data_IF_368855784337
#
_entry.id   IF_368855784337
#
_cell.length_a   1.000
_cell.length_b   1.000
_cell.length_c   1.000
_cell.angle_alpha   90.00
_cell.angle_beta   90.00
_cell.angle_gamma   90.00
#
_symmetry.space_group_name_H-M   'P 1'
#
loop_
_entity.id
_entity.type
_entity.pdbx_description
1 polymer ?
#
# COMPACT_ATOMS: atom_id res chain seq x y z
N UNK A 1 31.16 58.37 -7.71
CA UNK A 1 31.18 58.08 -6.10
C UNK A 1 29.54 57.63 -5.98
N UNK A 2 28.38 57.66 -6.85
CA UNK A 2 27.43 57.32 -6.62
C UNK A 2 27.30 55.66 -7.14
N UNK A 3 27.82 54.74 -7.96
CA UNK A 3 27.75 53.80 -8.95
C UNK A 3 28.92 52.62 -7.70
N UNK A 4 28.87 53.15 -6.38
CA UNK A 4 29.86 52.42 -5.48
C UNK A 4 28.62 51.78 -4.62
N UNK A 5 27.94 52.43 -4.18
CA UNK A 5 27.29 52.51 -3.40
C UNK A 5 25.45 51.30 -3.29
N UNK A 6 25.75 51.62 -4.76
CA UNK A 6 24.18 50.46 -5.24
C UNK A 6 24.58 49.05 -5.82
N UNK A 7 26.19 48.77 -6.04
CA UNK A 7 26.93 47.71 -5.55
C UNK A 7 26.71 46.81 -4.70
N UNK A 8 26.89 47.53 -3.44
CA UNK A 8 27.23 47.23 -2.20
C UNK A 8 25.58 46.74 -1.61
N UNK A 9 24.52 47.54 -1.72
CA UNK A 9 23.27 47.32 -1.65
C UNK A 9 22.67 45.89 -2.46
N UNK A 10 23.07 46.00 -3.62
CA UNK A 10 22.75 44.87 -4.41
C UNK A 10 23.37 43.25 -4.52
N UNK A 11 24.63 43.85 -3.56
CA UNK A 11 25.52 42.22 -2.92
C UNK A 11 24.91 41.77 -1.61
N UNK A 12 24.76 43.04 -0.56
CA UNK A 12 23.93 42.54 0.75
C UNK A 12 22.26 42.46 0.86
N UNK A 13 21.47 42.85 -0.84
CA UNK A 13 20.38 42.23 -0.64
C UNK A 13 20.41 40.47 -1.24
N UNK A 14 21.44 40.34 -1.89
CA UNK A 14 21.52 38.79 -2.64
C UNK A 14 22.06 37.51 -1.06
N UNK A 15 22.23 38.07 0.00
CA UNK A 15 22.94 37.58 1.18
C UNK A 15 22.19 37.27 2.24
N UNK A 16 21.08 37.68 2.16
CA UNK A 16 20.44 37.83 4.10
C UNK A 16 18.76 37.11 3.77
N UNK A 17 18.31 35.82 2.75
CA UNK A 17 17.54 35.14 3.69
C UNK A 17 17.80 34.14 3.16
N UNK A 18 19.42 33.66 3.89
CA UNK A 18 19.32 31.81 3.57
C UNK A 18 19.10 31.33 5.13
N UNK A 19 17.91 31.78 6.03
CA UNK A 19 17.63 30.64 6.69
C UNK A 19 17.10 29.99 6.32
N UNK A 20 17.99 28.63 6.13
CA UNK A 20 17.71 27.55 5.99
C UNK A 20 16.61 26.96 6.93
N UNK A 21 15.43 27.45 6.92
CA UNK A 21 14.71 26.30 6.84
C UNK A 21 14.85 25.33 6.15
N UNK A 22 15.97 24.15 6.98
CA UNK A 22 15.65 22.93 6.31
C UNK A 22 13.61 23.06 6.37
N UNK A 23 13.49 22.97 5.03
CA UNK A 23 12.50 21.81 4.66
C UNK A 23 12.09 20.76 5.52
N UNK A 24 11.18 20.71 6.77
CA UNK A 24 11.18 19.65 7.56
C UNK A 24 11.26 18.31 6.22
N UNK A 25 12.24 17.33 7.32
CA UNK A 25 13.00 16.26 6.45
C UNK A 25 12.06 15.29 6.90
N UNK A 26 11.42 15.15 5.53
CA UNK A 26 9.48 14.62 5.61
C UNK A 26 9.82 12.97 6.46
N UNK A 27 9.52 12.96 7.74
CA UNK A 27 9.85 11.55 8.36
C UNK A 27 8.73 10.69 8.30
N UNK A 28 8.90 9.65 7.88
CA UNK A 28 7.90 9.00 7.89
C UNK A 28 7.36 8.05 9.24
N UNK A 29 7.11 9.02 10.19
CA UNK A 29 6.67 8.39 11.41
C UNK A 29 4.86 7.67 11.46
N UNK A 30 5.13 6.52 12.00
CA UNK A 30 3.51 5.96 12.61
C UNK A 30 3.20 7.14 13.29
N UNK A 31 1.91 6.87 12.87
CA UNK A 31 0.97 7.28 13.97
C UNK A 31 0.72 9.12 13.19
N UNK A 32 1.04 9.60 11.90
CA UNK A 32 1.34 10.15 11.35
C UNK A 32 -0.05 10.45 10.14
N UNK A 33 -0.59 11.71 9.64
CA UNK A 33 -1.48 11.83 8.55
C UNK A 33 -0.55 11.92 7.72
N UNK A 34 -0.35 11.45 6.17
CA UNK A 34 -0.09 12.50 4.81
C UNK A 34 -0.86 12.68 3.88
N UNK A 35 -0.64 13.75 2.83
CA UNK A 35 -1.53 13.68 2.15
C UNK A 35 -1.16 12.57 1.08
N UNK A 36 -2.34 12.38 0.35
CA UNK A 36 -1.87 10.67 -0.90
C UNK A 36 -1.30 11.78 -2.27
N UNK A 37 -0.61 11.66 -2.90
CA UNK A 37 0.30 11.37 -3.74
C UNK A 37 -0.73 11.38 -5.02
N UNK A 38 -0.32 12.01 -6.10
CA UNK A 38 -1.17 11.98 -7.18
C UNK A 38 -0.64 10.64 -7.72
N UNK A 39 -1.75 9.18 -7.95
CA UNK A 39 -1.14 8.00 -7.93
C UNK A 39 -2.71 7.46 -9.07
N UNK A 40 -2.14 6.44 -9.65
CA UNK A 40 -3.46 5.73 -10.78
C UNK A 40 -3.94 4.77 -9.34
N UNK A 41 -5.14 4.58 -8.56
CA UNK A 41 -5.60 4.37 -7.77
C UNK A 41 -6.28 3.54 -8.37
N UNK A 42 -6.59 2.12 -8.27
CA UNK A 42 -8.30 1.60 -8.28
C UNK A 42 -8.99 1.82 -8.01
N UNK A 43 -9.77 2.07 -6.82
CA UNK A 43 -10.70 2.40 -5.73
C UNK A 43 -10.57 3.66 -6.01
N UNK A 44 -11.26 4.93 -5.90
CA UNK A 44 -11.34 6.36 -5.41
C UNK A 44 -10.90 6.35 -3.68
N UNK A 45 -9.97 6.59 -3.32
CA UNK A 45 -9.73 6.85 -1.64
C UNK A 45 -11.11 7.77 -1.26
N UNK A 46 -11.78 6.76 -0.26
CA UNK A 46 -13.47 7.87 -0.02
C UNK A 46 -12.86 8.41 1.39
N UNK A 47 -12.00 8.55 2.24
CA UNK A 47 -11.80 8.93 3.46
C UNK A 47 -11.10 10.60 3.32
N UNK A 48 -10.98 11.13 2.01
CA UNK A 48 -10.31 12.47 1.71
C UNK A 48 -9.32 12.21 0.99
N UNK A 49 -8.36 13.38 1.27
CA UNK A 49 -7.23 13.65 1.08
C UNK A 49 -5.72 13.03 1.49
N UNK A 50 -5.60 13.05 2.60
CA UNK A 50 -5.25 12.80 4.11
C UNK A 50 -5.43 11.16 4.29
N UNK A 51 -4.21 10.18 4.33
CA UNK A 51 -4.21 8.85 4.91
C UNK A 51 -3.35 8.52 6.23
N UNK A 52 -4.08 7.78 6.87
CA UNK A 52 -3.00 7.42 8.29
C UNK A 52 -1.83 6.39 7.96
N UNK A 53 -1.02 6.66 8.52
CA UNK A 53 0.46 5.62 8.59
C UNK A 53 0.55 4.68 9.60
N UNK A 54 -0.11 3.45 9.18
CA UNK A 54 0.27 2.73 10.11
C UNK A 54 1.56 1.87 11.01
N UNK A 55 1.54 1.73 11.76
CA UNK A 55 2.81 0.94 12.17
C UNK A 55 3.23 0.00 11.41
N UNK A 56 2.82 -1.10 10.90
CA UNK A 56 3.26 -2.12 10.05
C UNK A 56 3.81 -2.00 8.89
N UNK A 57 3.39 -0.76 8.32
CA UNK A 57 3.85 -0.37 6.67
C UNK A 57 5.54 0.01 7.23
N UNK A 58 5.90 0.71 8.28
CA UNK A 58 7.72 0.58 7.87
C UNK A 58 8.25 -0.95 7.83
N UNK A 59 7.29 -2.05 8.40
CA UNK A 59 8.46 -3.17 8.72
C UNK A 59 8.02 -3.47 7.17
N UNK A 60 6.55 -3.51 6.48
CA UNK A 60 6.48 -4.34 5.24
C UNK A 60 7.48 -3.28 3.90
N UNK A 61 7.41 -2.55 4.30
CA UNK A 61 8.28 -0.98 3.40
C UNK A 61 9.65 -1.93 3.43
N UNK A 62 9.90 -2.13 4.74
CA UNK A 62 11.23 -3.35 4.58
C UNK A 62 11.67 -3.99 3.78
N UNK A 63 10.76 -4.91 3.97
CA UNK A 63 10.71 -6.42 3.31
C UNK A 63 10.46 -6.67 1.92
N UNK A 64 9.34 -5.66 1.32
CA UNK A 64 9.38 -5.25 -0.38
C UNK A 64 10.89 -4.69 -0.43
N UNK A 65 11.05 -3.69 0.09
CA UNK A 65 12.89 -3.89 -0.29
C UNK A 65 13.83 -4.28 -0.45
N UNK A 66 13.66 -5.68 0.58
CA UNK A 66 14.80 -6.72 1.10
C UNK A 66 14.55 -7.36 -0.13
N UNK A 67 13.36 -7.67 -0.94
CA UNK A 67 13.54 -8.51 -1.87
C UNK A 67 13.60 -7.73 -3.37
N UNK A 68 13.31 -6.75 -3.53
CA UNK A 68 13.76 -5.93 -5.00
C UNK A 68 14.95 -5.70 -4.52
N UNK A 69 16.35 -5.50 -3.71
CA UNK A 69 17.11 -5.76 -3.25
C UNK A 69 18.29 -7.39 -4.07
N UNK A 70 17.25 -8.32 -3.40
CA UNK A 70 17.77 -9.46 -3.70
C UNK A 70 17.29 -10.01 -5.20
N UNK A 71 16.49 -9.32 -6.26
CA UNK A 71 16.45 -9.05 -6.96
C UNK A 71 15.35 -10.13 -7.56
N UNK A 72 14.18 -9.72 -7.01
CA UNK A 72 13.02 -10.46 -6.94
C UNK A 72 12.58 -9.76 -8.06
N UNK A 73 11.96 -10.50 -9.06
CA UNK A 73 11.35 -9.64 -10.06
C UNK A 73 10.00 -9.38 -10.00
N UNK A 74 9.36 -10.17 -8.80
CA UNK A 74 8.27 -9.75 -8.19
C UNK A 74 7.54 -9.77 -7.08
N UNK A 75 7.24 -8.50 -6.21
CA UNK A 75 6.94 -8.75 -4.51
C UNK A 75 5.49 -8.63 -5.27
N UNK A 76 4.58 -9.14 -4.59
CA UNK A 76 2.93 -9.15 -4.20
C UNK A 76 2.91 -8.84 -2.41
N UNK A 77 1.90 -7.32 -2.45
CA UNK A 77 1.06 -7.18 -1.46
C UNK A 77 -0.47 -6.96 -1.09
N UNK A 78 -0.64 -8.41 -0.47
CA UNK A 78 -2.25 -8.85 -0.20
C UNK A 78 -2.19 -8.72 0.93
N UNK A 79 -4.21 -9.22 1.29
CA UNK A 79 -4.39 -8.88 2.31
C UNK A 79 -6.47 -8.56 2.12
N UNK A 80 -7.07 -8.76 2.68
CA UNK A 80 -8.52 -8.88 3.05
C UNK A 80 -8.72 -7.39 2.45
N UNK A 81 -9.90 -7.52 1.48
CA UNK A 81 -10.16 -5.92 1.02
C UNK A 81 -10.36 -4.87 1.54
N UNK A 82 -10.15 -3.73 2.00
CA UNK A 82 -10.32 -2.79 3.03
C UNK A 82 -9.46 -2.48 4.01
N UNK A 83 -8.31 -3.53 4.52
CA UNK A 83 -7.43 -3.14 4.80
C UNK A 83 -6.40 -2.76 4.65
N UNK A 84 -6.61 -1.38 3.53
CA UNK A 84 -5.72 -0.47 3.68
C UNK A 84 -3.75 -0.78 2.66
N UNK A 85 -4.65 -1.80 1.91
CA UNK A 85 -3.39 -1.83 0.51
C UNK A 85 -3.05 -0.62 -0.11
N UNK A 86 -4.16 -0.02 -1.09
CA UNK A 86 -3.78 0.82 -1.61
C UNK A 86 -2.99 1.94 -1.05
N UNK A 87 -3.71 1.93 0.41
CA UNK A 87 -2.99 3.26 1.14
C UNK A 87 -1.41 3.11 1.53
N UNK A 88 -1.03 1.52 1.80
CA UNK A 88 0.10 1.29 1.52
C UNK A 88 1.26 1.46 -0.03
N UNK A 89 0.68 1.35 -0.71
CA UNK A 89 0.58 1.22 -2.02
C UNK A 89 1.50 3.19 -2.16
N UNK A 90 0.59 3.99 -1.17
CA UNK A 90 0.51 5.36 -1.40
C UNK A 90 2.22 5.57 -0.70
N UNK A 91 1.89 5.30 0.60
CA UNK A 91 3.23 5.14 1.77
C UNK A 91 4.14 4.95 1.15
N UNK A 92 4.46 3.27 0.28
CA UNK A 92 5.46 2.73 -0.30
C UNK A 92 6.09 4.15 -1.35
N UNK A 93 5.12 4.67 -2.62
CA UNK A 93 5.26 5.33 -3.89
C UNK A 93 6.16 6.05 -2.92
N UNK A 94 5.35 7.23 -1.76
CA UNK A 94 6.46 8.32 -1.34
C UNK A 94 7.21 7.83 -1.03
N UNK A 95 7.77 6.63 0.03
CA UNK A 95 9.37 6.72 0.66
C UNK A 95 10.44 6.02 -0.60
N UNK A 96 10.00 5.49 -0.72
CA UNK A 96 10.56 4.56 -2.16
C UNK A 96 11.40 5.61 -3.04
N UNK A 97 10.34 6.57 -3.75
CA UNK A 97 10.84 8.06 -4.28
C UNK A 97 11.78 8.58 -3.93
N UNK A 98 11.77 8.89 -2.78
CA UNK A 98 12.40 9.72 -1.67
C UNK A 98 13.73 9.30 -1.46
N UNK A 99 13.63 8.01 -1.09
CA UNK A 99 14.89 7.16 -0.91
C UNK A 99 15.70 6.29 -2.19
N UNK A 100 15.04 6.63 -3.85
CA UNK A 100 15.84 6.46 -4.90
C UNK A 100 16.02 7.88 -5.37
N UNK A 101 16.04 9.12 -4.79
CA UNK A 101 16.29 10.25 -5.65
C UNK A 101 17.82 10.55 -6.19
N UNK A 102 18.16 10.57 -7.08
CA UNK A 102 19.18 11.02 -7.29
C UNK A 102 19.88 9.35 -7.81
N UNK A 103 19.40 8.41 -8.20
CA UNK A 103 19.96 6.77 -8.33
C UNK A 103 20.02 6.29 -9.35
N UNK A 104 19.33 7.41 -10.41
CA UNK A 104 19.07 7.12 -11.65
C UNK A 104 17.89 6.08 -11.87
N UNK A 105 16.86 6.58 -11.27
CA UNK A 105 15.55 5.33 -11.16
C UNK A 105 14.42 5.90 -11.67
N UNK A 106 13.42 5.33 -12.42
CA UNK A 106 12.25 5.68 -12.79
C UNK A 106 10.99 4.48 -12.24
N UNK A 107 10.00 5.34 -11.68
CA UNK A 107 8.96 4.76 -11.24
C UNK A 107 7.84 4.80 -12.16
N UNK A 108 7.25 3.60 -12.22
CA UNK A 108 6.06 3.41 -13.09
C UNK A 108 4.89 3.30 -12.35
N UNK A 109 3.66 3.99 -11.99
CA UNK A 109 2.58 3.55 -11.16
C UNK A 109 1.61 3.42 -12.53
N UNK A 110 0.74 2.21 -11.75
CA UNK A 110 0.03 1.65 -12.75
C UNK A 110 -1.27 1.22 -11.67
N UNK A 111 -2.40 1.39 -12.23
CA UNK A 111 -3.91 0.79 -12.02
C UNK A 111 -4.23 -0.10 -12.44
N UNK A 112 -4.60 -1.44 -12.23
CA UNK A 112 -4.95 -2.75 -12.97
C UNK A 112 -6.78 -2.63 -12.41
N UNK A 113 -7.76 -2.78 -13.44
CA UNK A 113 -8.88 -3.38 -13.12
C UNK A 113 -9.16 -4.59 -13.67
N UNK A 114 -9.46 -5.95 -13.91
CA UNK A 114 -9.66 -6.89 -14.49
C UNK A 114 -8.39 -7.66 -14.56
N UNK A 115 -7.06 -6.89 -14.12
CA UNK A 115 -5.80 -7.26 -15.07
C UNK A 115 -5.47 -6.82 -16.31
N UNK A 116 -6.53 -5.74 -16.40
CA UNK A 116 -6.80 -4.56 -17.43
C UNK A 116 -6.15 -3.45 -16.82
N UNK A 117 -4.78 -2.85 -17.66
CA UNK A 117 -4.43 -1.41 -17.48
C UNK A 117 -5.45 -0.28 -17.60
N UNK A 118 -5.54 0.62 -16.62
CA UNK A 118 -6.73 1.52 -16.97
C UNK A 118 -6.39 2.85 -16.15
N UNK A 119 -5.26 3.51 -15.72
CA UNK A 119 -4.21 4.50 -15.99
C UNK A 119 -2.71 3.94 -15.65
N UNK A 120 -2.11 5.31 -15.39
CA UNK A 120 -0.60 4.80 -15.64
C UNK A 120 0.11 6.41 -15.90
N UNK A 121 1.14 5.98 -14.61
CA UNK A 121 2.02 7.72 -14.44
C UNK A 121 3.33 7.19 -14.04
N UNK A 122 4.24 7.94 -14.82
CA UNK A 122 5.55 7.84 -14.42
C UNK A 122 6.03 9.02 -14.15
N UNK A 123 7.21 8.81 -13.06
CA UNK A 123 7.95 9.84 -12.40
C UNK A 123 9.65 9.46 -12.82
N UNK A 124 10.01 10.44 -13.29
CA UNK A 124 11.82 10.76 -12.97
C UNK A 124 12.77 11.15 -12.72
N UNK A 125 13.49 10.82 -11.94
CA UNK A 125 14.85 11.30 -11.00
C UNK A 125 14.80 12.82 -11.03
N UNK A 126 15.09 13.59 -12.58
CA UNK A 126 15.36 14.45 -12.76
C UNK A 126 14.07 15.80 -12.68
N UNK A 127 12.87 15.59 -13.02
CA UNK A 127 11.90 16.68 -12.39
C UNK A 127 10.94 16.51 -11.27
N UNK A 128 11.26 17.56 -10.40
CA UNK A 128 10.18 17.11 -8.93
C UNK A 128 9.03 17.52 -9.93
N UNK A 129 8.89 17.32 -10.65
CA UNK A 129 7.17 17.99 -11.49
C UNK A 129 6.92 17.39 -12.95
N UNK A 130 7.87 16.23 -13.16
CA UNK A 130 8.05 15.21 -14.47
C UNK A 130 6.42 14.14 -14.31
N UNK A 131 5.50 14.55 -14.34
CA UNK A 131 4.55 13.66 -13.92
C UNK A 131 4.13 13.76 -15.86
N UNK A 132 4.54 12.25 -16.20
CA UNK A 132 4.40 11.72 -17.48
C UNK A 132 2.91 10.66 -17.57
N UNK A 133 1.97 11.20 -17.55
CA UNK A 133 0.55 10.43 -18.11
C UNK A 133 0.70 10.01 -19.29
N UNK A 134 1.24 8.32 -19.39
CA UNK A 134 1.16 7.37 -19.90
C UNK A 134 -0.30 6.92 -21.58
N UNK A 135 0.05 6.62 -22.18
CA UNK A 135 -1.12 5.95 -22.71
C UNK A 135 -1.18 4.91 -22.38
N UNK A 136 -2.21 4.20 -22.14
CA UNK A 136 -1.72 2.07 -21.47
C UNK A 136 -1.25 1.29 -23.00
N UNK A 137 -1.20 1.90 -23.88
CA UNK A 137 -0.51 1.10 -25.02
C UNK A 137 0.84 1.44 -25.09
N UNK A 138 0.95 2.85 -24.53
CA UNK A 138 2.75 3.03 -24.74
C UNK A 138 3.78 2.53 -22.87
N UNK A 139 3.34 1.64 -22.81
CA UNK A 139 3.41 1.76 -21.24
C UNK A 139 5.26 1.11 -21.40
N UNK A 140 5.12 -0.03 -22.18
CA UNK A 140 6.01 -1.34 -22.66
C UNK A 140 7.12 -0.17 -23.32
N UNK A 141 6.94 0.97 -24.55
CA UNK A 141 7.40 1.63 -25.24
C UNK A 141 8.72 2.24 -24.13
N UNK A 142 7.83 3.50 -23.43
CA UNK A 142 8.31 3.86 -22.28
C UNK A 142 9.20 3.60 -21.65
N UNK A 143 9.05 2.53 -20.71
CA UNK A 143 9.68 1.37 -20.19
C UNK A 143 11.09 1.04 -20.45
N UNK A 144 11.11 0.87 -22.47
CA UNK A 144 12.02 0.45 -22.84
C UNK A 144 13.00 1.65 -23.41
N UNK A 145 12.26 2.37 -23.31
CA UNK A 145 13.38 3.52 -23.39
C UNK A 145 14.02 4.59 -22.05
N UNK A 146 13.01 4.37 -21.20
CA UNK A 146 13.88 4.63 -19.69
C UNK A 146 14.83 3.30 -19.94
N UNK A 147 15.14 1.86 -20.05
CA UNK A 147 16.01 1.33 -19.77
C UNK A 147 17.14 1.61 -20.68
N UNK A 148 16.71 1.66 -21.93
CA UNK A 148 17.72 2.52 -23.14
C UNK A 148 19.08 3.73 -22.83
N UNK A 149 17.83 4.38 -21.98
CA UNK A 149 18.38 5.75 -21.27
C UNK A 149 19.99 5.43 -20.09
N UNK A 150 19.20 3.96 -19.84
CA UNK A 150 20.26 3.45 -18.58
C UNK A 150 19.76 3.59 -16.97
N UNK A 151 18.40 3.81 -17.13
CA UNK A 151 17.23 3.92 -15.65
C UNK A 151 17.28 2.21 -15.60
N UNK A 152 17.62 2.49 -13.88
CA UNK A 152 16.59 1.51 -13.20
C UNK A 152 15.21 1.83 -13.19
N UNK A 153 14.35 0.56 -13.73
CA UNK A 153 12.63 0.73 -13.98
C UNK A 153 12.03 -0.25 -12.62
N UNK A 154 11.19 0.35 -11.71
CA UNK A 154 10.12 -0.27 -10.67
C UNK A 154 8.87 0.06 -11.05
N UNK A 155 8.03 -0.70 -11.22
CA UNK A 155 6.80 -0.93 -11.30
C UNK A 155 6.11 -1.04 -10.03
N UNK A 156 5.26 0.04 -9.97
CA UNK A 156 3.88 -0.36 -9.10
C UNK A 156 2.80 -0.52 -9.69
N UNK A 157 2.39 -1.64 -8.92
CA UNK A 157 0.48 -1.89 -9.69
C UNK A 157 -0.49 -1.62 -8.50
N UNK A 158 -1.10 -0.98 -8.44
CA UNK A 158 -2.43 -1.08 -7.57
C UNK A 158 -3.38 -1.99 -8.37
N UNK A 159 -4.08 -3.22 -8.07
CA UNK A 159 -4.21 -4.11 -8.61
C UNK A 159 -3.18 -5.11 -9.79
N UNK A 160 -3.53 -6.30 -9.99
CA UNK A 160 -2.97 -6.76 -10.28
C UNK A 160 -2.70 -6.66 -11.95
N UNK A 161 -1.43 -6.85 -12.52
CA UNK A 161 -1.07 -7.30 -14.09
C UNK A 161 -1.67 -8.63 -13.94
N UNK A 162 -1.77 -8.61 -15.91
CA UNK A 162 -2.54 -10.26 -16.39
C UNK A 162 -0.62 -10.90 -16.36
N UNK A 163 0.26 -10.51 -16.50
CA UNK A 163 1.63 -11.16 -16.09
C UNK A 163 2.88 -10.53 -16.11
N UNK A 164 3.48 -11.23 -15.08
CA UNK A 164 5.09 -11.18 -14.61
C UNK A 164 5.49 -9.84 -15.81
N UNK A 165 6.12 -8.50 -15.96
CA UNK A 165 7.06 -8.53 -17.22
C UNK A 165 8.50 -8.79 -16.45
N UNK A 166 8.79 -9.77 -16.82
CA UNK A 166 10.07 -10.59 -16.48
C UNK A 166 11.40 -9.49 -16.83
N UNK A 167 11.87 -8.26 -16.94
CA UNK A 167 12.36 -7.43 -17.46
C UNK A 167 12.45 -6.21 -16.38
N UNK A 168 11.60 -6.27 -15.83
CA UNK A 168 11.96 -4.95 -14.72
C UNK A 168 11.11 -5.68 -13.91
N UNK A 169 11.53 -4.81 -12.24
CA UNK A 169 11.00 -5.33 -10.83
C UNK A 169 9.32 -5.10 -10.72
N UNK A 170 8.68 -5.60 -10.04
CA UNK A 170 7.30 -5.03 -10.49
C UNK A 170 6.57 -5.16 -8.88
N UNK A 171 6.12 -4.20 -8.05
CA UNK A 171 5.25 -4.45 -6.50
C UNK A 171 3.89 -4.07 -6.91
N UNK A 172 3.16 -5.40 -6.69
CA UNK A 172 1.64 -5.59 -7.21
C UNK A 172 0.95 -5.40 -5.83
N UNK A 173 -0.04 -4.57 -5.51
CA UNK A 173 -0.61 -4.44 -4.31
C UNK A 173 -2.44 -4.23 -4.55
N UNK A 174 -2.73 -5.75 -4.29
CA UNK A 174 -3.61 -6.42 -5.02
C UNK A 174 -4.69 -7.08 -3.84
N UNK A 175 -5.36 -7.01 -4.28
CA UNK A 175 -6.70 -8.14 -3.49
C UNK A 175 -6.71 -9.81 -3.74
N UNK A 176 -6.90 -10.37 -2.97
CA UNK A 176 -6.20 -11.98 -3.11
C UNK A 176 -7.24 -12.16 -4.56
N UNK A 177 -6.38 -12.40 -5.80
CA UNK A 177 -7.15 -12.59 -7.09
C UNK A 177 -6.42 -13.50 -7.62
N UNK A 178 -7.46 -14.86 -8.00
CA UNK A 178 -7.61 -16.37 -7.97
C UNK A 178 -6.18 -16.24 -9.46
N UNK A 179 -6.53 -15.75 -10.54
CA UNK A 179 -5.64 -15.91 -11.61
C UNK A 179 -3.75 -15.51 -11.08
N UNK A 180 -3.66 -13.93 -10.73
CA UNK A 180 -3.28 -13.37 -9.87
C UNK A 180 -2.20 -14.23 -9.39
N UNK A 181 -2.52 -15.01 -7.82
CA UNK A 181 -2.40 -15.99 -7.19
C UNK A 181 -1.56 -16.85 -7.78
N UNK A 182 -2.34 -17.74 -8.42
CA UNK A 182 -1.79 -18.90 -9.05
C UNK A 182 -0.85 -18.61 -10.35
N UNK A 183 -0.76 -17.11 -10.54
CA UNK A 183 0.71 -17.02 -11.52
C UNK A 183 1.94 -16.70 -10.75
N UNK A 184 1.73 -16.37 -9.61
CA UNK A 184 2.90 -16.10 -8.06
C UNK A 184 3.18 -16.86 -7.45
N UNK A 185 2.49 -18.30 -7.24
CA UNK A 185 2.51 -19.24 -6.23
C UNK A 185 3.67 -19.92 -5.76
N UNK A 186 4.33 -19.98 -7.06
CA UNK A 186 5.76 -20.09 -7.00
C UNK A 186 6.63 -19.55 -6.79
N UNK A 187 6.74 -18.25 -6.67
CA UNK A 187 7.77 -17.56 -7.22
C UNK A 187 7.84 -16.89 -4.65
N UNK A 188 7.30 -17.54 -4.13
CA UNK A 188 7.57 -16.87 -3.01
C UNK A 188 7.21 -15.51 -2.62
N UNK A 189 6.68 -14.46 -3.16
CA UNK A 189 6.63 -13.17 -3.45
C UNK A 189 5.73 -12.51 -3.27
N UNK A 190 4.93 -13.02 -1.59
CA UNK A 190 4.00 -12.55 -1.45
C UNK A 190 3.43 -12.42 -0.24
N UNK A 191 3.57 -11.00 0.39
CA UNK A 191 3.08 -10.46 1.62
C UNK A 191 1.88 -10.13 1.64
N UNK A 192 1.25 -10.90 3.20
CA UNK A 192 -0.03 -10.42 3.53
C UNK A 192 0.18 -9.39 4.75
N UNK A 193 -0.78 -8.41 3.99
CA UNK A 193 -0.66 -6.95 5.26
C UNK A 193 -1.82 -7.66 6.66
N UNK A 194 -1.53 -7.19 7.60
CA UNK A 194 -2.37 -7.12 8.67
C UNK A 194 -3.10 -6.60 8.31
N UNK A 195 -4.94 -7.21 9.47
CA UNK A 195 -5.81 -6.44 9.78
C UNK A 195 -5.50 -5.10 10.39
N UNK A 196 -6.49 -4.01 11.19
CA UNK A 196 -6.04 -2.63 11.89
C UNK A 196 -6.20 -3.74 13.31
N UNK A 197 -4.95 -3.19 13.94
CA UNK A 197 -5.94 -3.24 16.29
C UNK A 197 -6.94 -2.15 16.18
N UNK A 198 -7.66 -2.49 17.08
CA UNK A 198 -8.51 -1.34 17.61
C UNK A 198 -7.80 -0.05 17.93
N UNK A 199 -6.78 -0.15 18.20
CA UNK A 199 -6.06 1.23 18.72
C UNK A 199 -5.62 1.99 17.74
N UNK A 200 -5.21 1.32 16.84
CA UNK A 200 -5.08 2.03 14.76
C UNK A 200 -6.30 2.34 14.87
N UNK A 201 -7.35 1.62 14.83
CA UNK A 201 -8.30 2.56 14.46
C UNK A 201 -8.81 3.41 15.39
N UNK A 202 -8.92 3.37 16.44
CA UNK A 202 -9.42 5.27 17.21
C UNK A 202 -8.24 6.13 17.00
N UNK A 203 -7.09 6.15 16.61
CA UNK A 203 -5.95 6.67 16.15
C UNK A 203 -6.05 7.98 14.83
N UNK A 204 -6.56 6.72 14.44
CA UNK A 204 -6.48 7.00 12.68
C UNK A 204 -8.43 7.43 12.05
N UNK A 205 -9.31 6.90 13.10
CA UNK A 205 -10.76 8.01 13.41
C UNK A 205 -10.35 9.17 13.76
N UNK A 206 -9.79 9.73 15.08
CA UNK A 206 -9.30 10.46 15.16
C UNK A 206 -8.37 11.53 14.18
N UNK A 207 -7.28 10.98 13.59
CA UNK A 207 -6.46 12.11 12.66
C UNK A 207 -7.69 12.38 11.44
N UNK A 208 -7.70 11.29 10.51
CA UNK A 208 -8.80 11.42 9.53
C UNK A 208 -9.88 12.12 9.82
N UNK A 209 -10.31 13.21 10.30
CA UNK A 209 -11.44 13.88 11.32
C UNK A 209 -13.11 13.07 10.54
N UNK A 210 -12.89 11.65 10.54
CA UNK A 210 -14.12 11.30 9.31
C UNK A 210 -15.54 11.60 10.09
N UNK A 211 -16.34 12.32 9.35
CA UNK A 211 -17.86 12.04 9.74
C UNK A 211 -18.87 11.56 8.99
N UNK A 212 -20.00 11.13 9.78
CA UNK A 212 -21.30 10.53 9.63
C UNK A 212 -21.77 11.76 8.76
N UNK A 213 -22.81 11.67 7.84
CA UNK A 213 -23.62 12.13 6.89
C UNK A 213 -24.21 13.60 7.45
N UNK A 214 -24.48 13.37 8.73
CA UNK A 214 -24.86 14.61 9.67
C UNK A 214 -23.77 15.59 10.27
N UNK A 215 -22.62 15.48 9.32
CA UNK A 215 -21.41 16.16 9.65
C UNK A 215 -20.76 15.76 11.33
N UNK A 216 -21.19 14.94 11.94
CA UNK A 216 -21.07 14.95 13.07
C UNK A 216 -19.97 13.76 13.22
N UNK A 217 -18.36 13.79 14.01
CA UNK A 217 -17.54 12.85 14.25
C UNK A 217 -18.07 11.72 14.25
N UNK A 218 -17.46 10.49 13.60
CA UNK A 218 -17.44 9.22 13.93
C UNK A 218 -16.69 8.57 15.55
N UNK A 219 -17.72 8.69 15.80
CA UNK A 219 -17.30 8.53 17.59
C UNK A 219 -16.75 6.47 17.90
N UNK A 220 -16.08 7.25 18.83
CA UNK A 220 -15.24 5.59 19.49
C UNK A 220 -16.52 4.25 19.65
N UNK A 221 -17.41 4.51 19.74
CA UNK A 221 -18.56 3.37 19.89
C UNK A 221 -19.15 2.63 18.58
N UNK A 222 -18.95 3.28 17.96
CA UNK A 222 -18.98 3.22 16.57
C UNK A 222 -18.08 2.83 15.47
N UNK A 223 -16.77 2.63 15.87
CA UNK A 223 -15.33 2.23 15.54
C UNK A 223 -15.56 0.76 16.02
N UNK A 224 -15.88 0.83 17.69
CA UNK A 224 -15.66 -0.31 18.45
C UNK A 224 -16.54 -1.53 18.07
N UNK A 225 -18.07 -1.27 17.84
CA UNK A 225 -19.26 -2.09 17.57
C UNK A 225 -18.94 -2.08 15.67
N UNK A 226 -18.17 -1.48 14.73
CA UNK A 226 -17.57 -2.17 14.02
C UNK A 226 -16.73 -2.91 13.69
N UNK A 227 -15.82 -3.08 14.48
CA UNK A 227 -14.81 -3.94 15.16
C UNK A 227 -15.08 -5.22 15.37
N UNK A 228 -16.10 -5.65 16.26
CA UNK A 228 -16.74 -6.12 16.77
C UNK A 228 -17.38 -7.08 15.67
N UNK A 229 -18.20 -6.20 14.61
CA UNK A 229 -18.81 -7.08 13.17
C UNK A 229 -17.52 -7.86 12.33
N UNK A 230 -16.96 -6.76 11.89
CA UNK A 230 -15.77 -7.02 11.29
C UNK A 230 -14.47 -7.30 11.08
N UNK A 231 -14.06 -7.40 12.56
CA UNK A 231 -12.65 -7.45 13.10
C UNK A 231 -11.68 -5.79 12.49
N UNK A 232 -10.74 -6.07 12.09
CA UNK A 232 -9.48 -5.15 12.11
C UNK A 232 -9.69 -4.60 10.72
N UNK A 233 -10.87 -4.73 9.86
CA UNK A 233 -10.92 -4.28 8.70
C UNK A 233 -11.27 -2.85 8.26
N UNK A 234 -10.60 -1.64 8.66
CA UNK A 234 -10.98 -0.33 8.39
C UNK A 234 -12.14 0.22 7.94
N UNK A 235 -12.13 -0.19 6.43
CA UNK A 235 -13.31 0.46 5.46
C UNK A 235 -14.37 -0.36 6.62
N UNK A 236 -14.55 -0.90 7.06
CA UNK A 236 -16.17 -1.52 7.65
C UNK A 236 -15.95 -1.17 9.05
N UNK A 237 -14.91 -0.78 9.25
CA UNK A 237 -15.22 -0.32 11.06
C UNK A 237 -15.39 1.40 10.76
N UNK A 238 -15.12 1.90 9.43
CA UNK A 238 -15.33 3.45 9.39
C UNK A 238 -17.02 3.51 8.47
N UNK A 239 -17.79 2.53 8.32
CA UNK A 239 -18.71 2.79 7.78
C UNK A 239 -20.29 3.90 8.40
N UNK A 240 -20.17 4.97 7.98
CA UNK A 240 -20.76 6.10 8.46
C UNK A 240 -22.37 6.05 9.16
N UNK A 241 -22.71 5.55 8.34
CA UNK A 241 -24.64 5.14 8.85
C UNK A 241 -24.36 3.27 9.16
N UNK A 242 -25.63 3.66 9.91
CA UNK A 242 -25.64 2.09 10.45
C UNK A 242 -26.63 1.02 9.35
N UNK A 243 -27.50 1.92 8.43
CA UNK A 243 -28.04 0.96 7.35
C UNK A 243 -26.80 0.01 6.40
N UNK A 244 -25.94 1.21 6.26
CA UNK A 244 -24.45 0.31 5.86
C UNK A 244 -23.79 -0.53 6.38
N UNK A 245 -23.55 -0.18 7.64
CA UNK A 245 -22.94 -1.25 8.71
C UNK A 245 -23.73 -2.77 8.52
N UNK A 246 -25.39 -2.43 8.52
CA UNK A 246 -26.29 -3.65 8.73
C UNK A 246 -26.20 -4.25 7.44
N UNK A 247 -26.28 -3.45 5.99
CA UNK A 247 -26.03 -3.90 4.86
C UNK A 247 -25.17 -5.16 4.83
N UNK A 248 -23.44 -4.39 5.28
CA UNK A 248 -22.49 -5.00 4.97
C UNK A 248 -22.17 -6.28 5.99
N UNK A 249 -22.81 -6.64 7.33
CA UNK A 249 -23.05 -7.35 7.90
C UNK A 249 -23.85 -8.97 7.23
N UNK A 250 -24.74 -8.59 6.34
CA UNK A 250 -26.20 -8.80 5.82
C UNK A 250 -25.04 -9.79 4.65
N UNK A 251 -24.34 -9.13 3.69
CA UNK A 251 -23.40 -9.93 3.07
C UNK A 251 -22.39 -10.42 3.42
N UNK A 252 -21.92 -10.11 4.60
CA UNK A 252 -20.97 -10.67 5.56
C UNK A 252 -21.48 -12.05 6.04
N UNK A 253 -22.84 -12.44 6.51
CA UNK A 253 -23.54 -13.92 6.74
C UNK A 253 -23.97 -14.23 5.82
N UNK A 254 -24.04 -13.73 4.78
CA UNK A 254 -24.74 -14.82 3.56
C UNK A 254 -23.84 -15.33 3.14
N UNK A 255 -22.44 -15.02 2.93
CA UNK A 255 -21.48 -15.82 2.58
C UNK A 255 -21.38 -16.60 3.90
N UNK A 256 -21.05 -16.06 4.96
CA UNK A 256 -20.86 -17.19 5.76
C UNK A 256 -21.71 -18.79 6.02
N UNK A 257 -23.06 -18.62 5.37
CA UNK A 257 -24.24 -19.40 5.33
C UNK A 257 -23.15 -20.40 4.23
N UNK A 258 -22.98 -19.63 2.91
CA UNK A 258 -22.59 -20.80 2.10
C UNK A 258 -21.24 -21.40 2.11
N UNK A 259 -20.69 -21.54 3.49
CA UNK A 259 -19.61 -22.55 4.01
C UNK A 259 -19.89 -23.80 4.81
N UNK A 260 -20.85 -24.43 4.42
CA UNK A 260 -21.48 -25.70 4.99
C UNK A 260 -20.39 -26.90 5.35
N UNK A 261 -19.33 -26.83 5.27
CA UNK A 261 -17.99 -27.41 5.69
C UNK A 261 -16.80 -27.46 5.87
N UNK A 262 -15.94 -27.69 6.74
CA UNK A 262 -14.63 -27.60 6.98
C UNK A 262 -13.78 -27.51 5.64
N UNK A 263 -14.15 -28.59 4.57
CA UNK A 263 -12.86 -28.47 3.84
C UNK A 263 -13.93 -27.61 2.66
N UNK A 264 -15.00 -26.98 2.50
CA UNK A 264 -15.16 -26.08 1.70
C UNK A 264 -14.40 -24.63 2.64
N UNK A 265 -14.62 -24.84 3.53
CA UNK A 265 -13.90 -23.38 4.40
C UNK A 265 -12.37 -23.69 3.92
N UNK A 266 -11.90 -24.69 4.04
CA UNK A 266 -10.42 -24.89 3.54
C UNK A 266 -10.21 -24.52 2.34
N UNK A 267 -10.95 -25.11 1.33
CA UNK A 267 -10.87 -24.50 0.09
C UNK A 267 -10.86 -23.18 -0.50
N UNK A 268 -12.14 -22.61 0.40
CA UNK A 268 -12.29 -21.02 -0.02
C UNK A 268 -11.06 -20.26 0.59
N UNK A 269 -11.50 -20.47 1.99
CA UNK A 269 -9.49 -20.04 2.29
C UNK A 269 -8.31 -20.21 1.46
N UNK A 270 -7.88 -21.10 0.35
CA UNK A 270 -6.65 -20.91 -0.14
C UNK A 270 -6.97 -20.32 -1.76
N UNK A 271 -8.42 -19.84 -1.44
CA UNK A 271 -8.27 -19.72 -3.45
C UNK A 271 -8.54 -17.85 -3.62
N UNK A 272 -8.39 -17.28 -2.45
CA UNK A 272 -8.47 -15.96 -2.52
C UNK A 272 -9.90 -15.16 -2.81
N UNK A 273 -10.57 -14.63 -1.93
CA UNK A 273 -11.87 -14.31 -2.21
C UNK A 273 -11.93 -12.94 -3.25
N UNK A 274 -12.69 -12.61 -4.10
CA UNK A 274 -12.97 -11.62 -5.04
C UNK A 274 -14.30 -10.90 -5.25
N UNK A 275 -14.66 -9.64 -5.14
CA UNK A 275 -16.17 -8.93 -4.88
C UNK A 275 -17.01 -8.77 -6.01
N UNK A 276 -16.80 -10.41 -6.86
CA UNK A 276 -17.67 -10.57 -8.29
C UNK A 276 -18.66 -11.82 -7.44
N UNK A 277 -18.41 -12.47 -6.23
CA UNK A 277 -19.01 -13.63 -5.46
C UNK A 277 -19.11 -13.84 -4.24
N UNK A 278 -18.35 -12.92 -3.51
CA UNK A 278 -18.90 -12.81 -2.02
C UNK A 278 -18.29 -14.42 -1.60
N UNK A 279 -17.83 -13.82 0.16
CA UNK A 279 -17.79 -12.91 0.91
C UNK A 279 -16.63 -12.85 2.19
N UNK A 280 -17.11 -11.65 3.13
CA UNK A 280 -15.84 -11.13 4.11
C UNK A 280 -15.66 -12.18 5.06
N UNK A 281 -14.63 -12.46 5.75
CA UNK A 281 -14.47 -12.82 6.72
C UNK A 281 -13.06 -11.91 7.73
N UNK A 282 -13.32 -11.40 8.73
CA UNK A 282 -11.75 -11.40 9.32
C UNK A 282 -11.11 -12.41 10.36
N UNK A 283 -9.89 -13.05 9.80
CA UNK A 283 -8.86 -13.51 10.56
C UNK A 283 -8.45 -12.92 11.97
N UNK A 284 -8.56 -12.67 12.97
CA UNK A 284 -8.07 -13.02 14.10
C UNK A 284 -6.86 -13.63 13.92
N UNK A 285 -5.79 -13.22 13.35
CA UNK A 285 -4.60 -14.17 13.70
C UNK A 285 -4.17 -13.69 15.34
N UNK A 286 -4.76 -15.32 15.76
CA UNK A 286 -4.10 -15.24 17.48
C UNK A 286 -2.45 -15.00 17.69
N UNK A 287 -2.19 -13.75 18.26
CA UNK A 287 -0.95 -14.21 18.49
C UNK A 287 -0.33 -15.12 18.91
N UNK A 288 0.66 -15.84 18.26
CA UNK A 288 1.81 -16.67 18.94
C UNK A 288 2.77 -16.19 19.13
N UNK A 289 3.33 -15.33 20.50
CA UNK A 289 4.93 -14.87 20.14
C UNK A 289 5.41 -15.97 20.91
N UNK A 290 6.09 -16.96 20.32
CA UNK A 290 7.01 -17.09 20.88
C UNK A 290 8.91 -16.85 21.42
N UNK A 291 8.99 -16.52 22.59
CA UNK A 291 9.92 -15.54 23.06
C UNK A 291 11.23 -16.87 23.45
N UNK A 292 12.20 -15.74 22.66
CA UNK A 292 13.74 -16.56 22.38
C UNK A 292 14.52 -16.43 24.12
N UNK A 293 15.79 -17.49 24.22
CA UNK A 293 16.16 -17.42 25.39
C UNK A 293 16.71 -15.83 26.35
N UNK A 294 16.59 -15.20 25.04
CA UNK A 294 16.96 -13.64 25.95
C UNK A 294 16.22 -12.90 26.08
N UNK A 295 14.63 -13.29 26.04
CA UNK A 295 13.67 -12.23 25.90
C UNK A 295 12.96 -11.55 24.95
N UNK A 296 13.86 -11.76 23.50
CA UNK A 296 12.75 -11.21 22.61
C UNK A 296 12.31 -11.80 21.63
N UNK A 297 11.03 -10.93 21.33
CA UNK A 297 10.06 -11.53 20.28
C UNK A 297 10.64 -11.71 18.98
N UNK A 298 11.09 -12.84 18.70
CA UNK A 298 11.10 -13.42 17.14
C UNK A 298 9.79 -13.85 16.36
N UNK A 299 9.95 -13.16 15.39
CA UNK A 299 9.02 -13.73 14.39
C UNK A 299 9.12 -15.44 13.56
N UNK A 300 8.94 -16.27 14.11
CA UNK A 300 9.16 -17.58 13.43
C UNK A 300 8.17 -18.58 12.47
N UNK A 301 8.51 -17.33 11.19
CA UNK A 301 8.02 -17.98 9.81
C UNK A 301 8.69 -19.02 9.74
N UNK A 302 7.78 -21.13 9.97
CA UNK A 302 8.11 -21.99 9.43
C UNK A 302 8.26 -21.59 7.99
N UNK A 303 9.58 -21.79 7.53
CA UNK A 303 10.03 -21.93 6.08
C UNK A 303 10.00 -23.27 5.90
N UNK A 304 9.06 -24.01 5.56
CA UNK A 304 9.04 -25.98 5.13
C UNK A 304 9.57 -25.81 4.08
N UNK A 305 11.37 -26.36 4.11
CA UNK A 305 12.09 -26.69 3.35
C UNK A 305 11.88 -27.73 3.37
N UNK A 306 11.20 -28.27 2.08
CA UNK A 306 11.27 -29.78 1.28
C UNK A 306 12.26 -30.10 1.04
N UNK A 307 13.05 -30.82 1.50
CA UNK A 307 14.30 -31.23 1.19
C UNK A 307 13.72 -32.97 0.26
N UNK A 308 14.01 -32.83 -1.01
CA UNK A 308 14.28 -33.92 -1.46
C UNK A 308 15.02 -34.92 -1.29
N UNK A 309 14.80 -35.83 -0.23
CA UNK A 309 16.17 -37.07 -0.18
C UNK A 309 16.14 -38.02 -1.06
N UNK A 310 17.36 -37.65 -2.17
CA UNK A 310 17.18 -39.01 -2.80
C UNK A 310 18.00 -40.76 -2.26
N UNK A 311 17.38 -41.09 -2.41
CA UNK A 311 17.60 -42.46 -2.68
C UNK A 311 16.68 -43.68 -3.04
#
# INVERSE_FOLDING_TARGET
MLDSYDKMNQVQQKQKIRLAAEEPKETFREGECKELPVLPFVDKYRLGKYYYTRACYAEYYKLVNEMLNDQERCVTVTGTPGVGKSIFYAYFFKRFRKEMQGKNTCVVAAAYIRDELVNVIAFEDDDDDGVWRINEEDIDDFIAGALGRGKNVVLLCDGPPKRIRGWIQTVVFTRPYKEWMRAVENDNCTLWLPLWELGELFESGEYIGLKKPDGSPIGDDTIEGGFDIFGGVARECFLPTEELVEQRKQELLAGVAQISTPEEFKRLARQGWTRDGLPYFPFRTSERWDVDHNGTRVYNMHMGRHYASST
#
